data_IF_758316681745
#
_entry.id   IF_758316681745
#
_cell.length_a   1.000
_cell.length_b   1.000
_cell.length_c   1.000
_cell.angle_alpha   90.00
_cell.angle_beta   90.00
_cell.angle_gamma   90.00
#
_symmetry.space_group_name_H-M   'P 1'
#
loop_
_entity.id
_entity.type
_entity.pdbx_description
1 polymer ?
#
# COMPACT_ATOMS: atom_id res chain seq x y z
N UNK A 1 -3.19 -21.94 0.90
CA UNK A 1 -2.31 -22.52 2.01
C UNK A 1 -1.80 -21.12 2.33
N UNK A 2 -2.16 -20.90 3.70
CA UNK A 2 -2.08 -19.80 4.57
C UNK A 2 -0.54 -19.92 5.24
N UNK A 3 0.12 -18.89 5.44
CA UNK A 3 1.53 -19.00 6.43
C UNK A 3 1.42 -19.11 7.54
N UNK A 4 2.13 -20.14 8.31
CA UNK A 4 2.02 -20.34 9.71
C UNK A 4 2.16 -19.10 10.39
N UNK A 5 1.83 -18.69 11.43
CA UNK A 5 1.96 -17.62 12.85
C UNK A 5 3.11 -17.18 13.04
N UNK A 6 4.35 -18.57 13.28
CA UNK A 6 5.64 -18.06 13.03
C UNK A 6 6.32 -17.62 12.12
N UNK A 7 5.89 -18.26 10.59
CA UNK A 7 6.36 -17.31 9.93
C UNK A 7 5.70 -16.01 9.32
N UNK A 8 4.80 -15.49 9.80
CA UNK A 8 4.01 -14.35 9.65
C UNK A 8 4.88 -13.37 9.98
N UNK A 9 5.41 -13.74 11.75
CA UNK A 9 5.94 -12.96 12.58
C UNK A 9 7.86 -12.42 12.12
N UNK A 10 8.23 -13.55 11.05
CA UNK A 10 9.46 -13.20 10.59
C UNK A 10 9.05 -12.32 9.43
N UNK A 11 7.92 -12.24 8.94
CA UNK A 11 7.71 -11.51 7.56
C UNK A 11 7.70 -9.98 7.64
N UNK A 12 6.93 -9.49 9.11
CA UNK A 12 6.73 -7.94 8.52
C UNK A 12 6.36 -7.99 10.39
N UNK A 13 6.73 -6.70 10.50
CA UNK A 13 5.36 -6.11 11.41
C UNK A 13 5.52 -4.66 12.06
N UNK A 14 4.48 -4.45 12.74
CA UNK A 14 3.86 -2.94 12.72
C UNK A 14 3.80 -2.59 13.87
N UNK A 15 4.51 -1.70 14.18
CA UNK A 15 4.30 -0.77 15.70
C UNK A 15 2.67 -0.49 16.06
N UNK A 16 2.73 -0.94 17.26
CA UNK A 16 1.49 -1.01 17.98
C UNK A 16 0.96 0.36 18.22
N UNK A 17 1.43 1.61 18.27
CA UNK A 17 1.22 3.13 18.78
C UNK A 17 1.25 3.79 17.68
N UNK A 18 1.37 4.68 17.62
CA UNK A 18 1.39 5.99 17.04
C UNK A 18 2.75 6.24 17.56
N UNK A 19 4.19 6.05 16.47
CA UNK A 19 5.02 6.52 16.89
C UNK A 19 5.28 8.48 17.30
N UNK A 20 4.34 8.52 16.37
CA UNK A 20 4.65 10.37 16.86
C UNK A 20 4.05 10.95 18.40
N UNK A 21 3.11 10.47 18.83
CA UNK A 21 2.95 10.80 20.26
C UNK A 21 4.19 10.11 21.51
N UNK A 22 4.59 9.38 20.67
CA UNK A 22 6.13 8.87 22.00
C UNK A 22 7.33 9.25 21.41
N UNK A 23 6.79 10.41 20.19
CA UNK A 23 8.45 11.07 20.46
C UNK A 23 8.11 12.24 20.11
N UNK A 24 7.44 12.93 21.12
CA UNK A 24 7.37 14.24 21.37
C UNK A 24 7.92 14.70 22.90
N UNK A 25 8.26 13.24 23.90
CA UNK A 25 8.92 12.96 24.99
C UNK A 25 10.22 13.16 24.39
N UNK A 26 11.23 13.74 24.66
CA UNK A 26 12.69 14.01 24.29
C UNK A 26 13.52 12.75 24.37
N UNK A 27 12.89 12.26 25.51
CA UNK A 27 13.63 11.17 26.54
C UNK A 27 14.40 10.10 25.95
N UNK A 28 13.07 9.28 24.61
CA UNK A 28 12.60 8.30 24.11
C UNK A 28 14.05 7.79 22.88
N UNK A 29 14.76 8.73 22.68
CA UNK A 29 15.99 9.11 21.59
C UNK A 29 17.13 9.33 21.99
N UNK A 30 17.15 9.55 23.12
CA UNK A 30 18.64 9.29 24.09
C UNK A 30 19.14 7.84 24.29
N UNK A 31 18.63 6.69 24.34
CA UNK A 31 19.10 5.74 24.36
C UNK A 31 19.19 4.80 22.91
N UNK A 32 19.68 4.95 22.17
CA UNK A 32 20.77 4.22 21.11
C UNK A 32 20.81 2.68 20.95
N UNK A 33 19.96 1.97 22.15
CA UNK A 33 20.08 0.43 22.47
C UNK A 33 18.87 0.22 23.02
N UNK A 34 18.19 -0.27 21.94
CA UNK A 34 16.61 -0.85 22.37
C UNK A 34 17.47 -2.23 22.15
N UNK A 35 16.97 -3.35 23.17
CA UNK A 35 16.92 -4.57 23.09
C UNK A 35 16.03 -5.29 22.10
N UNK A 36 16.22 -6.39 21.50
CA UNK A 36 15.15 -7.34 20.48
C UNK A 36 14.26 -7.42 21.20
N UNK A 37 14.19 -7.49 22.14
CA UNK A 37 12.75 -7.86 23.20
C UNK A 37 11.70 -6.53 23.56
N UNK A 38 12.76 -5.48 23.65
CA UNK A 38 11.98 -3.96 23.82
C UNK A 38 11.37 -3.46 22.12
N UNK A 39 11.81 -4.05 21.41
CA UNK A 39 11.43 -4.00 19.72
C UNK A 39 10.10 -5.02 19.30
N UNK A 40 10.55 -5.85 20.02
CA UNK A 40 9.41 -6.78 19.52
C UNK A 40 7.77 -6.43 20.63
N UNK A 41 8.16 -5.96 21.53
CA UNK A 41 7.15 -5.72 22.72
C UNK A 41 6.28 -4.36 21.95
N UNK A 42 7.07 -3.48 21.09
CA UNK A 42 6.46 -2.41 20.59
C UNK A 42 6.09 -2.85 19.43
N UNK A 43 6.10 -3.81 18.95
CA UNK A 43 5.55 -4.00 17.30
C UNK A 43 4.78 -5.15 17.09
N UNK A 44 3.88 -5.24 16.65
CA UNK A 44 2.69 -6.43 16.24
C UNK A 44 2.66 -6.89 15.09
N UNK A 45 1.69 -7.91 14.29
CA UNK A 45 1.39 -8.51 13.59
C UNK A 45 -0.40 -7.99 12.87
N UNK A 46 -0.53 -7.95 11.58
CA UNK A 46 -1.85 -7.79 11.75
C UNK A 46 -3.11 -8.94 11.91
N UNK A 47 -3.98 -9.13 12.63
CA UNK A 47 -4.64 -9.69 12.63
C UNK A 47 -5.51 -10.72 11.30
N UNK A 48 -5.85 -12.19 11.45
CA UNK A 48 -6.62 -12.53 10.65
C UNK A 48 -7.74 -11.98 10.18
N UNK A 49 -8.15 -11.43 8.87
CA UNK A 49 -9.63 -11.19 8.71
C UNK A 49 -10.25 -11.74 7.32
N UNK A 50 -11.44 -12.15 7.34
CA UNK A 50 -12.39 -12.97 6.68
C UNK A 50 -12.09 -12.44 5.39
N UNK A 51 -12.42 -10.91 5.34
CA UNK A 51 -12.45 -10.14 4.17
C UNK A 51 -11.36 -9.29 3.52
N UNK A 52 -10.33 -9.20 2.93
CA UNK A 52 -9.77 -8.11 2.30
C UNK A 52 -9.69 -7.72 0.50
N UNK A 53 -9.82 -6.44 1.11
CA UNK A 53 -9.83 -5.52 -1.03
C UNK A 53 -8.06 -5.72 -0.78
N UNK A 54 -8.01 -5.35 -2.65
CA UNK A 54 -6.57 -5.43 -2.70
C UNK A 54 -6.86 -4.51 -4.09
N UNK A 55 -6.18 -3.56 -4.19
CA UNK A 55 -6.64 -2.07 -4.70
C UNK A 55 -5.25 -1.75 -5.41
N UNK A 56 -5.37 -2.34 -6.81
CA UNK A 56 -4.24 -2.30 -7.90
C UNK A 56 -4.70 -0.60 -8.33
N UNK A 57 -4.29 0.03 -9.32
CA UNK A 57 -4.19 1.39 -9.92
C UNK A 57 -5.10 1.80 -10.67
N UNK A 58 -4.93 0.32 -11.99
CA UNK A 58 -5.65 0.72 -13.65
C UNK A 58 -6.51 1.37 -13.71
N UNK A 59 -6.53 2.27 -14.64
CA UNK A 59 -7.70 2.57 -15.17
C UNK A 59 -8.87 2.16 -15.23
N UNK A 60 -8.84 0.35 -15.32
CA UNK A 60 -10.09 0.02 -15.38
C UNK A 60 -11.36 -0.10 -14.55
N UNK A 61 -10.61 0.91 -13.12
CA UNK A 61 -11.49 1.06 -11.99
C UNK A 61 -12.57 2.47 -12.41
N UNK A 62 -11.90 2.92 -13.67
CA UNK A 62 -12.97 4.76 -13.59
C UNK A 62 -14.21 3.92 -13.97
N UNK A 63 -15.48 4.80 -13.64
CA UNK A 63 -16.71 4.41 -13.89
C UNK A 63 -17.38 3.12 -12.89
N UNK A 64 -16.32 2.44 -12.61
CA UNK A 64 -16.68 0.99 -11.83
C UNK A 64 -17.82 0.93 -11.05
N UNK A 65 -17.62 2.18 -9.74
CA UNK A 65 -19.01 2.38 -9.07
C UNK A 65 -18.21 1.40 -7.56
N UNK A 66 -17.29 0.48 -7.75
CA UNK A 66 -17.12 -0.42 -6.79
C UNK A 66 -16.43 0.27 -5.07
N UNK A 67 -16.58 1.66 -5.01
CA UNK A 67 -16.21 2.28 -3.83
C UNK A 67 -16.93 1.72 -2.92
N UNK A 68 -18.24 1.76 -2.78
CA UNK A 68 -18.78 0.83 -1.55
C UNK A 68 -18.54 -0.39 -1.80
N UNK A 69 -18.56 -1.51 -2.66
CA UNK A 69 -17.98 -2.59 -2.25
C UNK A 69 -16.76 -3.08 -1.59
N UNK A 70 -15.73 -1.75 -2.12
CA UNK A 70 -14.42 -1.31 -1.82
C UNK A 70 -14.27 -1.55 -0.54
N UNK A 71 -14.94 -0.78 -0.02
CA UNK A 71 -15.45 -0.28 1.56
C UNK A 71 -15.82 -0.60 2.78
N UNK A 72 -16.83 -1.85 1.86
CA UNK A 72 -17.44 -3.15 3.02
C UNK A 72 -16.36 -4.28 3.59
N UNK A 73 -15.20 -4.29 2.97
CA UNK A 73 -14.23 -5.19 3.09
C UNK A 73 -13.13 -5.12 4.53
N UNK A 74 -13.70 -5.83 5.38
CA UNK A 74 -12.56 -5.32 6.74
C UNK A 74 -11.02 -4.76 6.65
N UNK A 75 -10.20 -5.35 5.44
CA UNK A 75 -9.17 -4.51 5.40
C UNK A 75 -9.13 -4.17 3.24
N UNK A 76 -8.45 -2.81 3.47
CA UNK A 76 -8.33 -2.33 2.12
C UNK A 76 -7.10 -1.82 2.27
N UNK A 77 -6.28 -2.57 1.83
CA UNK A 77 -4.62 -2.70 0.88
C UNK A 77 -4.82 -1.65 -0.37
N UNK A 78 -4.04 -0.90 -0.24
CA UNK A 78 -3.49 0.30 -1.46
C UNK A 78 -1.83 0.14 -1.71
N UNK A 79 -1.55 0.89 -2.90
CA UNK A 79 -0.25 1.15 -3.10
C UNK A 79 0.46 2.55 -3.70
N UNK A 80 1.36 3.20 -3.43
CA UNK A 80 1.91 4.22 -3.93
C UNK A 80 1.21 5.57 -4.14
N UNK A 81 0.77 5.14 -2.74
CA UNK A 81 -0.26 7.21 -2.62
C UNK A 81 -1.06 7.20 -3.97
N UNK A 82 -2.10 6.41 -4.11
CA UNK A 82 -3.00 7.26 -5.40
C UNK A 82 -3.74 8.16 -4.90
N UNK A 83 -4.57 9.34 -5.98
CA UNK A 83 -5.68 9.24 -5.92
C UNK A 83 -6.91 8.99 -5.35
N UNK A 84 -7.61 9.56 -4.01
CA UNK A 84 -8.54 8.62 -3.63
C UNK A 84 -9.97 9.75 -3.46
N UNK A 85 -10.00 11.05 -2.98
CA UNK A 85 -10.54 11.76 -3.03
C UNK A 85 -11.81 12.04 -3.70
N UNK A 86 -10.87 12.29 -5.12
CA UNK A 86 -11.67 12.59 -6.59
C UNK A 86 -12.46 11.06 -7.24
N UNK A 87 -11.72 9.77 -6.67
CA UNK A 87 -12.15 9.08 -7.24
C UNK A 87 -13.18 8.08 -6.07
N UNK A 88 -13.69 8.30 -5.05
CA UNK A 88 -14.30 7.70 -4.05
C UNK A 88 -14.89 7.14 -4.38
N UNK A 89 -16.27 6.93 -5.77
CA UNK A 89 -17.34 6.35 -5.81
C UNK A 89 -16.92 4.95 -6.34
N UNK A 90 -15.79 4.68 -6.96
CA UNK A 90 -15.07 3.94 -7.99
C UNK A 90 -13.87 3.34 -6.54
N UNK A 91 -13.34 3.90 -6.23
CA UNK A 91 -12.22 3.03 -5.74
C UNK A 91 -12.45 3.18 -4.04
N UNK A 92 -13.60 4.04 -3.28
CA UNK A 92 -13.58 3.98 -2.04
C UNK A 92 -12.93 4.89 -1.54
N UNK A 93 -13.52 4.81 0.06
CA UNK A 93 -12.60 5.97 0.82
C UNK A 93 -11.38 5.20 1.51
N UNK A 94 -12.21 3.95 2.16
CA UNK A 94 -10.99 3.13 3.30
C UNK A 94 -9.75 2.49 2.78
N UNK A 95 -8.81 2.75 3.85
CA UNK A 95 -7.39 2.26 3.29
C UNK A 95 -7.04 1.89 4.93
N UNK A 96 -6.69 0.42 5.47
CA UNK A 96 -6.22 -0.17 5.88
C UNK A 96 -4.58 -0.36 6.20
N UNK A 97 -3.95 -0.01 5.03
CA UNK A 97 -2.94 -0.67 4.74
C UNK A 97 -2.19 0.27 3.60
N UNK A 98 -1.34 1.04 3.52
CA UNK A 98 -0.67 1.78 2.73
C UNK A 98 0.87 1.40 2.18
N UNK A 99 0.85 0.43 1.16
CA UNK A 99 2.28 0.04 0.96
C UNK A 99 3.33 0.85 -0.02
N UNK A 100 4.44 1.68 0.36
CA UNK A 100 4.90 2.19 -0.42
C UNK A 100 6.06 1.59 -0.85
N UNK A 101 6.21 2.03 -1.96
CA UNK A 101 7.95 1.62 -2.91
C UNK A 101 8.62 2.76 -2.22
N UNK A 102 9.76 2.44 -3.32
CA UNK A 102 11.33 3.25 -3.15
C UNK A 102 10.36 4.81 -3.15
N UNK A 103 10.33 4.94 -4.22
CA UNK A 103 9.77 6.31 -5.08
C UNK A 103 9.01 7.12 -4.43
N UNK A 104 7.97 6.64 -3.90
CA UNK A 104 6.39 6.65 -3.06
C UNK A 104 7.36 6.91 -2.04
N UNK A 105 7.68 6.57 -1.28
CA UNK A 105 8.81 7.29 0.23
C UNK A 105 9.47 8.23 -0.03
N UNK A 106 10.53 8.22 -1.35
CA UNK A 106 11.24 9.68 -2.09
C UNK A 106 10.31 10.78 -1.48
N UNK A 107 9.33 10.71 -2.84
CA UNK A 107 8.44 11.74 -3.23
C UNK A 107 7.44 12.25 -1.80
N UNK A 108 7.41 11.62 -0.72
CA UNK A 108 6.45 11.67 0.45
C UNK A 108 7.90 12.57 1.39
N UNK A 109 8.65 11.98 1.27
CA UNK A 109 9.98 12.89 2.18
C UNK A 109 9.91 14.18 1.41
N UNK A 110 10.61 14.17 0.50
CA UNK A 110 11.11 15.57 -0.24
C UNK A 110 9.40 16.54 -0.24
N UNK A 111 8.51 16.37 -0.69
CA UNK A 111 7.31 16.78 0.13
C UNK A 111 7.25 17.29 1.19
N UNK A 112 6.84 16.45 2.32
CA UNK A 112 6.67 16.79 4.16
C UNK A 112 7.91 17.35 4.56
N UNK A 113 9.19 17.01 4.31
CA UNK A 113 10.66 17.95 4.85
C UNK A 113 11.12 18.58 3.95
N UNK A 114 10.94 18.83 2.56
CA UNK A 114 11.97 19.66 1.68
C UNK A 114 11.28 21.44 1.70
N UNK A 115 12.18 21.99 1.54
CA UNK A 115 12.16 23.30 1.92
C UNK A 115 10.55 23.83 1.42
N UNK A 116 9.66 25.06 1.57
CA UNK A 116 8.76 25.32 1.06
C UNK A 116 8.63 26.90 0.70
N UNK A 117 9.32 26.83 -0.29
CA UNK A 117 10.09 28.21 -0.51
C UNK A 117 9.03 29.01 -1.74
N UNK A 118 8.49 27.80 -2.31
CA UNK A 118 7.56 28.56 -3.34
C UNK A 118 6.04 28.23 -3.23
N UNK A 119 5.15 28.86 -3.67
CA UNK A 119 3.49 28.88 -4.04
C UNK A 119 2.98 27.03 -3.83
N UNK A 120 4.04 26.62 -4.64
CA UNK A 120 3.51 25.24 -5.31
C UNK A 120 3.92 24.61 -4.29
N UNK A 121 5.79 24.50 -3.82
CA UNK A 121 5.96 23.79 -2.51
C UNK A 121 5.15 23.50 -1.31
N UNK A 122 4.23 24.90 -1.30
CA UNK A 122 3.69 25.25 -0.01
C UNK A 122 2.20 24.53 -0.17
N UNK A 123 1.15 24.60 -1.14
CA UNK A 123 -0.09 23.67 -1.56
C UNK A 123 0.40 22.43 -1.74
N UNK A 124 1.81 21.85 -2.64
CA UNK A 124 1.97 20.26 -2.30
C UNK A 124 1.77 20.20 -0.77
N UNK A 125 2.80 20.30 -0.13
CA UNK A 125 2.55 20.27 1.36
C UNK A 125 1.42 20.55 2.68
N UNK A 126 0.74 21.09 2.03
CA UNK A 126 -0.92 20.98 2.44
C UNK A 126 -1.75 19.75 1.60
N UNK A 127 -1.38 19.64 1.01
CA UNK A 127 -2.55 18.37 -0.35
C UNK A 127 -2.00 17.33 0.74
N UNK A 128 -0.40 17.07 1.04
CA UNK A 128 -0.07 15.50 1.22
C UNK A 128 -0.58 15.85 3.17
N UNK A 129 -0.42 16.65 3.53
CA UNK A 129 -1.11 16.25 4.79
C UNK A 129 -2.68 16.09 5.11
N UNK A 130 -3.28 17.06 3.84
CA UNK A 130 -4.90 16.71 4.03
C UNK A 130 -5.30 14.98 3.23
N UNK A 131 -3.89 14.37 2.45
CA UNK A 131 -4.19 13.46 1.99
C UNK A 131 -3.54 12.32 3.13
N UNK A 132 -3.31 12.90 4.31
CA UNK A 132 -2.93 11.20 5.05
C UNK A 132 -4.02 11.72 6.88
N UNK A 133 -4.40 12.66 6.88
CA UNK A 133 -5.63 13.32 7.48
C UNK A 133 -6.99 12.46 6.61
N UNK A 134 -6.87 11.99 5.76
CA UNK A 134 -8.03 11.98 5.27
C UNK A 134 -7.94 10.11 5.30
N UNK A 135 -6.46 9.50 4.76
CA UNK A 135 -6.47 8.04 5.46
C UNK A 135 -6.17 7.66 6.69
N UNK A 136 -6.70 9.14 8.11
CA UNK A 136 -6.06 8.37 8.86
C UNK A 136 -6.53 7.19 9.43
N UNK A 137 -5.75 6.73 10.80
CA UNK A 137 -5.83 5.49 11.48
C UNK A 137 -5.49 4.37 10.51
N UNK A 138 -4.91 4.64 9.54
CA UNK A 138 -3.99 3.62 8.39
C UNK A 138 -2.85 3.20 9.18
N UNK A 139 -2.22 2.02 8.09
CA UNK A 139 -1.07 1.65 8.16
C UNK A 139 -0.13 2.30 7.18
N UNK A 140 0.91 2.93 7.18
CA UNK A 140 2.20 3.40 6.25
C UNK A 140 3.18 2.34 6.02
N UNK A 141 2.84 0.79 5.29
CA UNK A 141 3.89 -0.12 5.14
C UNK A 141 4.56 0.14 4.19
N UNK A 142 6.06 -0.03 5.05
CA UNK A 142 7.14 -0.18 3.57
C UNK A 142 8.08 -1.75 3.31
N UNK A 143 8.19 -1.77 1.96
CA UNK A 143 9.08 -2.66 1.59
C UNK A 143 10.52 -2.74 2.10
N UNK A 144 11.17 -3.60 1.97
CA UNK A 144 12.54 -3.84 2.56
C UNK A 144 13.12 -2.88 1.59
N UNK A 145 14.36 -2.56 2.11
CA UNK A 145 15.29 -1.84 0.92
C UNK A 145 15.05 0.05 1.30
N UNK A 146 14.29 0.31 2.04
CA UNK A 146 13.85 1.69 2.77
C UNK A 146 15.00 2.52 3.79
N UNK A 147 16.03 1.44 4.09
CA UNK A 147 16.41 2.21 5.23
C UNK A 147 17.31 2.89 5.28
N UNK A 148 17.57 3.70 4.09
CA UNK A 148 18.03 4.81 3.53
C UNK A 148 17.18 5.72 4.18
N UNK A 149 15.84 5.49 4.05
CA UNK A 149 14.63 6.77 4.46
C UNK A 149 14.33 6.68 6.09
N UNK A 150 15.09 5.83 6.82
CA UNK A 150 14.66 5.65 8.35
C UNK A 150 14.56 6.82 9.05
N UNK A 151 15.46 7.62 8.55
CA UNK A 151 16.07 8.78 9.70
C UNK A 151 14.74 9.85 9.43
N UNK A 152 14.14 10.13 7.99
CA UNK A 152 13.29 10.85 7.36
C UNK A 152 11.96 10.13 8.10
N UNK A 153 11.85 8.78 8.38
CA UNK A 153 10.70 8.55 8.28
C UNK A 153 10.04 8.50 10.33
N UNK A 154 11.03 8.61 10.89
CA UNK A 154 11.35 9.32 11.75
C UNK A 154 10.72 10.50 12.16
N UNK A 155 11.56 11.37 11.28
CA UNK A 155 11.21 12.86 11.21
C UNK A 155 9.42 13.12 10.92
N UNK A 156 9.04 12.07 10.11
CA UNK A 156 7.50 12.25 9.25
C UNK A 156 6.38 11.66 10.28
N UNK A 157 7.14 10.79 11.09
CA UNK A 157 6.00 10.90 12.76
C UNK A 157 6.06 11.49 13.19
N UNK A 158 7.01 12.49 13.82
CA UNK A 158 7.29 13.52 15.02
C UNK A 158 6.18 14.89 14.30
N UNK A 159 6.32 14.41 12.54
CA UNK A 159 5.74 15.78 11.50
C UNK A 159 3.84 15.51 12.07
N UNK A 160 3.58 14.20 12.18
CA UNK A 160 2.31 13.13 12.06
C UNK A 160 1.90 13.31 13.22
N UNK A 161 2.43 13.18 14.77
CA UNK A 161 2.15 13.64 15.26
C UNK A 161 1.94 15.11 15.94
N UNK A 162 2.74 16.37 15.50
CA UNK A 162 2.27 17.38 15.57
C UNK A 162 1.51 17.99 14.87
N UNK A 163 0.75 17.59 13.36
CA UNK A 163 -0.32 18.13 12.81
C UNK A 163 -1.62 16.88 13.06
N UNK A 164 -1.59 16.16 14.15
CA UNK A 164 -2.51 15.28 14.98
C UNK A 164 -3.15 13.98 13.90
N UNK A 165 -2.15 13.42 12.99
CA UNK A 165 -2.29 13.04 12.10
C UNK A 165 -2.04 11.00 12.12
N UNK A 166 -2.76 10.51 13.13
CA UNK A 166 -2.77 9.29 13.20
C UNK A 166 -2.38 7.88 12.04
N UNK A 167 -1.48 7.70 12.47
CA UNK A 167 -0.89 6.63 11.65
C UNK A 167 0.14 5.84 12.10
N UNK A 168 0.53 4.57 11.89
CA UNK A 168 1.08 3.61 12.03
C UNK A 168 2.14 3.23 10.64
N UNK A 169 3.60 3.09 11.57
CA UNK A 169 4.18 2.40 10.50
C UNK A 169 4.80 1.11 10.49
N UNK A 170 4.69 0.40 9.03
CA UNK A 170 5.17 -1.49 9.13
C UNK A 170 6.22 -1.14 8.35
N UNK A 171 6.81 -2.12 8.74
CA UNK A 171 8.42 -2.45 8.37
C UNK A 171 8.08 -3.91 7.92
N UNK A 172 8.98 -4.53 7.12
CA UNK A 172 9.32 -5.66 6.21
C UNK A 172 10.76 -6.36 6.89
N UNK A 173 11.21 -7.39 7.43
CA UNK A 173 12.09 -7.65 8.02
C UNK A 173 12.97 -8.82 6.98
N UNK A 174 11.90 -9.49 5.94
CA UNK A 174 12.60 -9.87 5.10
C UNK A 174 12.51 -9.13 3.61
N UNK A 175 13.20 -9.46 2.55
CA UNK A 175 12.48 -9.07 1.20
C UNK A 175 11.48 -9.57 0.39
N UNK A 176 10.88 -8.26 0.38
CA UNK A 176 9.08 -8.99 -0.16
C UNK A 176 8.91 -9.22 -1.33
N UNK A 177 10.06 -8.31 -2.14
CA UNK A 177 10.92 -9.03 -3.50
C UNK A 177 10.96 -10.52 -3.66
N UNK A 178 12.10 -10.79 -2.76
CA UNK A 178 12.71 -12.30 -2.77
C UNK A 178 11.19 -13.14 -1.92
N UNK A 179 10.73 -12.76 -1.34
CA UNK A 179 9.56 -13.91 -0.97
C UNK A 179 8.55 -13.94 -2.02
N UNK A 180 8.46 -13.12 -2.46
CA UNK A 180 7.24 -12.91 -3.86
C UNK A 180 8.00 -13.93 -4.74
N UNK A 181 8.65 -13.71 -5.44
CA UNK A 181 9.95 -14.11 -6.39
C UNK A 181 9.67 -15.77 -6.07
N UNK A 182 10.00 -16.17 -4.97
CA UNK A 182 10.35 -17.65 -4.60
C UNK A 182 8.58 -18.09 -4.27
N UNK A 183 7.83 -17.64 -3.94
CA UNK A 183 6.52 -17.83 -4.01
C UNK A 183 5.90 -18.16 -4.97
N UNK A 184 5.74 -17.13 -6.20
CA UNK A 184 5.06 -17.47 -7.26
C UNK A 184 5.73 -17.46 -8.89
N UNK A 185 7.66 -17.54 -8.54
CA UNK A 185 8.41 -18.11 -9.50
C UNK A 185 8.16 -17.03 -10.50
N UNK A 186 8.56 -15.29 -10.46
CA UNK A 186 8.14 -14.47 -11.22
C UNK A 186 9.67 -14.19 -11.86
N UNK A 187 10.22 -14.33 -13.13
CA UNK A 187 11.08 -14.00 -13.63
C UNK A 187 11.91 -12.54 -13.42
N UNK A 188 10.98 -11.59 -13.42
CA UNK A 188 11.14 -10.23 -13.62
C UNK A 188 10.87 -9.57 -12.24
N UNK A 189 11.13 -8.72 -11.81
CA UNK A 189 10.52 -7.91 -10.31
C UNK A 189 9.18 -7.65 -10.03
N UNK A 190 8.93 -8.45 -9.67
CA UNK A 190 7.16 -8.71 -8.95
C UNK A 190 6.82 -6.56 -8.65
N UNK A 191 5.56 -6.74 -9.67
CA UNK A 191 5.12 -5.44 -8.84
C UNK A 191 4.40 -5.49 -7.84
N UNK A 192 3.96 -4.05 -7.78
CA UNK A 192 3.81 -3.35 -6.00
C UNK A 192 1.99 -4.26 -5.68
N UNK A 193 1.60 -4.38 -6.70
CA UNK A 193 0.24 -5.41 -6.66
C UNK A 193 0.22 -6.79 -5.70
N UNK A 194 1.14 -7.01 -7.13
CA UNK A 194 2.01 -8.83 -6.26
C UNK A 194 2.40 -9.28 -5.09
N UNK A 195 3.23 -7.81 -4.67
CA UNK A 195 3.91 -8.08 -3.51
C UNK A 195 2.73 -7.27 -2.50
N UNK A 196 1.73 -6.52 -2.74
CA UNK A 196 0.56 -6.54 -2.03
C UNK A 196 -0.18 -7.74 -1.36
N UNK A 197 -0.59 -8.99 -2.42
CA UNK A 197 -1.14 -10.37 -2.36
C UNK A 197 -0.55 -11.24 -1.82
N UNK A 198 0.96 -11.15 -1.96
CA UNK A 198 1.56 -12.10 -1.31
C UNK A 198 1.77 -11.90 0.18
N UNK A 199 1.32 -10.47 1.18
CA UNK A 199 1.83 -9.95 2.29
C UNK A 199 0.19 -10.51 2.60
N UNK A 200 -0.93 -9.81 1.85
CA UNK A 200 -1.95 -10.05 2.37
C UNK A 200 -2.46 -11.77 2.43
N UNK A 201 -2.24 -12.66 1.96
CA UNK A 201 -1.64 -13.88 2.02
C UNK A 201 -1.51 -14.21 3.97
N UNK A 202 -1.22 -13.70 4.15
CA UNK A 202 -0.51 -13.40 5.94
C UNK A 202 -2.06 -13.17 6.66
N UNK A 203 -2.68 -12.29 6.25
CA UNK A 203 -3.53 -11.76 7.65
C UNK A 203 -4.78 -12.04 6.77
N UNK A 204 -4.76 -12.26 5.45
CA UNK A 204 -6.56 -12.19 4.86
C UNK A 204 -7.13 -14.08 4.72
N UNK A 205 -8.28 -14.27 4.74
CA UNK A 205 -9.03 -15.51 4.34
C UNK A 205 -9.30 -15.72 2.95
N UNK A 206 -9.80 -14.42 2.51
CA UNK A 206 -10.57 -13.99 1.20
C UNK A 206 -9.89 -12.79 0.90
N UNK A 207 -9.42 -12.95 -0.31
CA UNK A 207 -9.05 -11.52 -1.13
C UNK A 207 -9.85 -11.05 -2.70
N UNK A 208 -10.35 -9.98 -2.57
CA UNK A 208 -10.46 -9.46 -3.52
C UNK A 208 -10.22 -8.13 -4.11
N UNK A 209 -9.30 -8.60 -5.33
CA UNK A 209 -8.54 -7.58 -6.15
C UNK A 209 -9.70 -6.35 -7.17
N UNK A 210 -8.94 -5.63 -6.77
CA UNK A 210 -9.88 -4.82 -8.04
C UNK A 210 -8.55 -3.72 -8.52
N UNK A 211 -8.31 -3.12 -9.97
CA UNK A 211 -7.54 -2.59 -10.80
C UNK A 211 -6.29 -3.18 -11.16
N UNK A 212 -6.63 -4.43 -11.26
CA UNK A 212 -5.58 -5.62 -11.70
C UNK A 212 -5.48 -5.43 -12.87
N UNK A 213 -5.65 -4.87 -13.78
CA UNK A 213 -5.38 -4.54 -15.02
C UNK A 213 -4.82 -4.15 -15.77
N UNK A 214 -3.70 -5.02 -16.74
CA UNK A 214 -2.41 -4.33 -17.42
C UNK A 214 -2.47 -3.97 -19.06
N UNK A 215 -3.97 -3.46 -19.26
CA UNK A 215 -4.12 -3.79 -20.86
C UNK A 215 -4.93 -2.36 -21.25
N UNK A 216 -4.31 -1.49 -22.60
CA UNK A 216 -5.23 -0.42 -22.40
C UNK A 216 -6.20 -0.35 -23.21
N UNK A 217 -6.86 -1.48 -23.65
CA UNK A 217 -8.47 -1.60 -23.94
C UNK A 217 -8.92 -2.58 -22.80
N UNK A 218 -10.12 -2.37 -22.06
CA UNK A 218 -11.06 -3.83 -21.82
C UNK A 218 -11.54 -4.77 -22.59
N UNK A 219 -12.26 -5.79 -22.24
CA UNK A 219 -12.96 -6.69 -22.67
C UNK A 219 -14.18 -6.31 -23.86
N UNK A 220 -14.27 -5.09 -23.83
CA UNK A 220 -15.21 -4.51 -24.51
C UNK A 220 -14.61 -3.46 -25.50
N UNK A 221 -13.16 -2.86 -25.59
CA UNK A 221 -12.36 -2.47 -26.15
C UNK A 221 -12.73 -0.91 -26.14
N UNK A 222 -13.33 -0.89 -25.10
CA UNK A 222 -13.13 0.46 -24.65
C UNK A 222 -11.58 0.93 -24.16
N UNK A 223 -10.96 2.28 -24.23
CA UNK A 223 -9.78 2.66 -23.52
C UNK A 223 -9.78 2.83 -22.54
N UNK A 224 -8.76 1.92 -21.87
CA UNK A 224 -8.38 1.74 -20.64
C UNK A 224 -7.12 2.80 -20.02
N UNK A 225 -7.10 3.68 -19.37
CA UNK A 225 -6.22 4.58 -18.92
C UNK A 225 -4.86 3.82 -17.85
N UNK A 226 -3.50 3.71 -17.85
CA UNK A 226 -2.67 3.14 -16.85
C UNK A 226 -2.95 3.16 -15.87
N UNK A 227 -3.03 4.20 -14.89
CA UNK A 227 -4.00 4.73 -13.67
C UNK A 227 -5.41 5.38 -13.80
N UNK A 228 -6.36 5.26 -13.00
CA UNK A 228 -7.47 5.60 -12.66
C UNK A 228 -7.06 7.46 -12.20
N UNK A 229 -5.96 7.65 -11.46
CA UNK A 229 -5.52 8.69 -11.22
C UNK A 229 -4.68 9.60 -12.04
N UNK A 230 -4.41 9.75 -13.51
CA UNK A 230 -3.35 10.18 -14.20
C UNK A 230 -4.01 9.81 -15.24
N UNK A 231 -4.53 11.20 -15.82
CA UNK A 231 -5.56 11.55 -17.16
C UNK A 231 -5.02 11.04 -18.52
N UNK A 232 -3.49 11.87 -18.41
CA UNK A 232 -2.47 11.67 -19.49
C UNK A 232 -1.54 11.16 -20.03
N UNK A 233 -1.69 9.16 -18.55
CA UNK A 233 -0.59 8.60 -18.55
C UNK A 233 -1.49 7.24 -19.20
N UNK A 234 -1.17 6.94 -20.59
CA UNK A 234 -1.53 5.95 -21.66
C UNK A 234 -0.82 5.18 -22.24
N UNK A 235 0.90 4.72 -21.81
CA UNK A 235 1.74 4.28 -22.12
C UNK A 235 1.40 3.08 -20.79
N UNK A 236 1.65 1.60 -21.37
CA UNK A 236 1.74 0.75 -20.33
C UNK A 236 3.10 -0.30 -20.45
N UNK A 237 4.04 0.31 -21.70
CA UNK A 237 5.01 -0.30 -21.90
C UNK A 237 6.37 -0.49 -20.24
N UNK A 238 6.75 -1.25 -20.02
CA UNK A 238 7.70 -1.22 -18.92
C UNK A 238 8.76 -2.55 -19.06
N UNK A 239 9.98 -2.16 -18.98
CA UNK A 239 10.78 -3.39 -18.98
C UNK A 239 11.08 -3.90 -17.68
N UNK A 240 10.60 -3.23 -16.54
CA UNK A 240 10.80 -3.76 -14.55
C UNK A 240 10.23 -5.27 -14.44
N UNK A 241 8.86 -4.80 -15.22
CA UNK A 241 7.88 -5.72 -14.40
C UNK A 241 6.98 -6.63 -15.32
N UNK A 242 6.43 -7.65 -15.40
CA UNK A 242 5.70 -8.66 -16.55
C UNK A 242 4.33 -8.97 -16.29
N UNK A 243 3.70 -7.59 -16.28
CA UNK A 243 2.54 -7.46 -15.74
C UNK A 243 1.37 -8.49 -16.54
N UNK A 244 1.71 -8.53 -18.15
CA UNK A 244 1.00 -9.60 -18.46
C UNK A 244 0.70 -11.35 -17.95
N UNK A 245 2.09 -11.69 -17.26
CA UNK A 245 2.19 -12.74 -16.54
C UNK A 245 1.57 -12.82 -15.19
N UNK A 246 2.01 -11.78 -14.37
CA UNK A 246 1.31 -11.43 -13.37
C UNK A 246 -0.10 -11.20 -13.24
N UNK A 247 -0.98 -10.94 -14.60
CA UNK A 247 -2.54 -11.04 -14.92
C UNK A 247 -2.61 -12.34 -15.07
N UNK A 248 -2.29 -12.93 -15.73
CA UNK A 248 -2.44 -14.59 -16.25
C UNK A 248 -2.51 -14.90 -15.01
N UNK A 249 -1.91 -15.04 -13.93
CA UNK A 249 -1.53 -15.72 -12.54
C UNK A 249 -2.78 -15.31 -12.13
N UNK A 250 -2.74 -13.97 -11.95
CA UNK A 250 -4.32 -13.94 -11.10
C UNK A 250 -5.36 -14.23 -11.56
N UNK A 251 -5.86 -14.60 -12.80
CA UNK A 251 -7.03 -15.24 -13.50
C UNK A 251 -6.75 -16.52 -13.06
N UNK A 252 -5.59 -17.73 -13.20
CA UNK A 252 -5.41 -18.69 -12.93
C UNK A 252 -6.03 -19.00 -11.56
N UNK A 253 -5.62 -17.86 -10.41
CA UNK A 253 -5.89 -18.10 -9.41
C UNK A 253 -7.19 -17.99 -9.30
N UNK A 254 -8.22 -17.26 -9.70
CA UNK A 254 -9.53 -16.66 -9.99
C UNK A 254 -10.13 -18.62 -10.10
N UNK A 255 -10.37 -19.00 -11.37
CA UNK A 255 -10.56 -19.84 -11.90
C UNK A 255 -10.63 -20.82 -10.32
N UNK A 256 -9.32 -21.23 -10.06
CA UNK A 256 -8.90 -22.32 -8.90
C UNK A 256 -10.09 -21.88 -7.94
N UNK A 257 -10.36 -20.74 -8.10
CA UNK A 257 -11.28 -19.75 -6.41
C UNK A 257 -10.77 -19.57 -4.96
N UNK A 258 -9.16 -19.47 -5.26
CA UNK A 258 -8.36 -18.75 -4.59
C UNK A 258 -8.49 -16.83 -4.15
N UNK A 259 -9.13 -16.73 -5.17
CA UNK A 259 -9.02 -15.12 -5.04
C UNK A 259 -10.52 -14.48 -6.03
N UNK A 260 -10.67 -13.49 -6.25
CA UNK A 260 -11.73 -13.34 -6.87
C UNK A 260 -11.35 -11.52 -7.57
N UNK A 261 -11.02 -11.89 -8.51
CA UNK A 261 -10.53 -10.68 -9.67
C UNK A 261 -11.63 -9.62 -10.52
N UNK A 262 -11.98 -8.50 -9.85
CA UNK A 262 -12.98 -7.80 -10.31
C UNK A 262 -12.47 -6.60 -11.41
N UNK A 263 -12.75 -6.95 -12.77
CA UNK A 263 -12.84 -6.09 -13.80
C UNK A 263 -13.97 -5.62 -14.37
N UNK A 264 -15.25 -5.89 -14.12
CA UNK A 264 -16.57 -5.37 -14.28
C UNK A 264 -17.02 -4.29 -13.16
N UNK A 265 -18.22 -3.62 -13.02
CA UNK A 265 -18.62 -2.37 -12.64
C UNK A 265 -19.16 -2.97 -11.52
N UNK A 266 -19.46 -2.74 -10.06
CA UNK A 266 -19.75 -3.71 -9.17
C UNK A 266 -21.13 -2.85 -8.88
N UNK A 267 -22.45 -3.57 -8.31
CA UNK A 267 -23.47 -3.30 -7.80
C UNK A 267 -24.28 -3.43 -9.09
N UNK A 268 -24.62 -3.99 -10.05
CA UNK A 268 -25.78 -4.63 -10.71
C UNK A 268 -26.96 -4.74 -10.04
#
# INVERSE_FOLDING_TARGET
>A
MTFSQSFQSHIWKVAKEDIGKSLTNDSYFKRVHCTVDELDTAYDTMDMKPKCAIIGNSGILLNSRCGREIDSHDYVIRANLPGLKEYNRDVGNKTTLMMMNRAAVGSMCKTLLGKQSTTQAKENYRKMLEYFRYMNDSILWMAKGTGSFRKHLQRIAVLFGKENIHTRFGFSYVSTVGLTRTRWRTQKVPSSGLIMLAIAETFCQNMTLYGFYPYAKDPSGNPVLYHYYQPNLTDFHTNAHDFDKEHKMLRSLQDQGFLRLVIDPCGK
#
